data_IF_348766916111
#
_entry.id   IF_348766916111
#
_cell.length_a   1.000
_cell.length_b   1.000
_cell.length_c   1.000
_cell.angle_alpha   90.00
_cell.angle_beta   90.00
_cell.angle_gamma   90.00
#
_symmetry.space_group_name_H-M   'P 1'
#
loop_
_entity.id
_entity.type
_entity.pdbx_description
1 polymer ?
#
# COMPACT_ATOMS: atom_id res chain seq x y z
N UNK A 1 4.96 -8.29 17.25
CA UNK A 1 5.51 -7.68 16.20
C UNK A 1 4.81 -7.23 15.39
N UNK A 2 5.49 -6.32 14.26
CA UNK A 2 5.02 -5.92 13.50
C UNK A 2 4.41 -6.20 12.29
N UNK A 3 3.39 -5.75 12.14
CA UNK A 3 2.75 -6.15 10.80
C UNK A 3 3.51 -5.17 9.64
N UNK A 4 4.24 -5.64 8.59
CA UNK A 4 4.71 -5.07 7.15
C UNK A 4 4.27 -5.48 6.64
N UNK A 5 3.49 -4.86 5.12
CA UNK A 5 2.61 -4.71 4.09
C UNK A 5 2.97 -4.26 3.17
N UNK A 6 3.20 -4.43 2.43
CA UNK A 6 3.00 -3.37 0.40
C UNK A 6 2.03 -3.79 -0.17
N UNK A 7 1.52 -3.03 -0.98
CA UNK A 7 0.87 -2.55 -2.17
C UNK A 7 0.80 -2.11 -3.10
N UNK A 8 1.10 -3.17 -4.44
CA UNK A 8 2.00 -2.87 -6.21
C UNK A 8 0.50 -3.02 -6.99
N UNK A 9 0.18 -2.12 -7.67
CA UNK A 9 -0.79 -2.42 -8.69
C UNK A 9 0.12 -2.82 -9.84
N UNK A 10 -1.20 -4.17 -10.42
CA UNK A 10 -0.84 -5.03 -11.51
C UNK A 10 -0.85 -3.76 -12.82
N UNK A 11 -1.38 -2.63 -13.00
CA UNK A 11 -0.98 -1.58 -13.77
C UNK A 11 -1.25 -0.13 -13.01
N UNK A 12 -0.96 0.88 -13.64
CA UNK A 12 -0.83 2.06 -13.19
C UNK A 12 -2.56 2.33 -12.96
N UNK A 13 -2.84 3.33 -12.20
CA UNK A 13 -4.14 3.39 -12.13
C UNK A 13 -5.31 2.30 -11.13
N UNK A 14 -4.81 1.95 -10.45
CA UNK A 14 -5.50 0.40 -10.21
C UNK A 14 -5.53 1.50 -8.45
N UNK A 15 -5.34 1.81 -7.81
CA UNK A 15 -5.81 2.65 -6.73
C UNK A 15 -5.03 2.02 -5.73
N UNK A 16 -3.87 2.26 -5.94
CA UNK A 16 -3.07 1.81 -4.86
C UNK A 16 -2.95 2.19 -3.40
N UNK A 17 -2.43 3.88 -3.63
CA UNK A 17 -2.38 5.12 -2.78
C UNK A 17 -3.69 5.41 -1.98
N UNK A 18 -4.68 5.04 -2.94
CA UNK A 18 -6.22 5.00 -2.26
C UNK A 18 -6.32 4.24 -1.44
N UNK A 19 -6.23 2.90 -1.56
CA UNK A 19 -6.54 2.02 -0.69
C UNK A 19 -5.76 1.45 0.44
N UNK A 20 -4.24 1.95 0.11
CA UNK A 20 -3.47 1.75 1.38
C UNK A 20 -3.71 2.98 2.09
N UNK A 21 -3.92 4.35 1.98
CA UNK A 21 -4.35 5.38 2.98
C UNK A 21 -5.56 4.86 3.65
N UNK A 22 -6.54 4.29 2.61
CA UNK A 22 -7.94 4.26 3.64
C UNK A 22 -7.76 2.91 4.83
N UNK A 23 -6.46 2.00 4.06
CA UNK A 23 -6.50 0.67 4.99
C UNK A 23 -5.45 1.49 6.18
N UNK A 24 -4.30 2.29 6.24
CA UNK A 24 -3.85 2.89 7.28
C UNK A 24 -4.78 3.58 8.12
N UNK A 25 -5.81 4.38 7.79
CA UNK A 25 -6.63 4.74 8.50
C UNK A 25 -8.08 3.78 9.47
N UNK A 26 -7.92 2.42 8.57
CA UNK A 26 -8.72 1.59 8.93
C UNK A 26 -8.12 0.52 10.27
N UNK A 27 -6.87 0.24 9.96
CA UNK A 27 -6.09 0.01 11.00
C UNK A 27 -6.02 0.63 11.99
N UNK A 28 -5.61 1.95 12.23
CA UNK A 28 -5.58 2.78 13.13
C UNK A 28 -6.71 3.09 13.95
N UNK A 29 -7.60 3.09 13.47
CA UNK A 29 -9.43 2.64 14.14
C UNK A 29 -9.46 2.04 14.94
N UNK A 30 -8.37 0.54 14.28
CA UNK A 30 -9.00 -0.87 15.50
C UNK A 30 -7.51 -0.60 16.35
N UNK A 31 -7.21 0.28 16.69
CA UNK A 31 -6.14 0.58 17.91
C UNK A 31 -4.96 0.44 17.52
N UNK A 32 -4.03 0.18 16.21
CA UNK A 32 -3.07 0.02 16.09
C UNK A 32 -2.10 1.31 15.62
N UNK A 33 -1.04 1.14 16.00
CA UNK A 33 0.02 2.67 15.67
C UNK A 33 0.63 2.21 13.77
N UNK A 34 0.13 3.01 13.61
CA UNK A 34 0.49 2.64 11.74
C UNK A 34 1.03 3.86 11.48
N UNK A 35 1.94 3.18 10.41
CA UNK A 35 3.06 4.26 9.51
C UNK A 35 2.89 3.59 8.28
N UNK A 36 2.23 4.65 6.89
CA UNK A 36 2.24 4.65 5.72
C UNK A 36 3.60 5.10 5.53
N UNK A 37 4.03 4.29 3.98
CA UNK A 37 5.65 5.14 3.90
C UNK A 37 5.26 5.13 1.96
N UNK A 38 5.39 6.26 1.47
CA UNK A 38 5.23 6.35 -0.02
C UNK A 38 6.27 5.68 -0.61
N UNK A 39 6.38 4.89 -1.44
CA UNK A 39 7.49 4.92 -2.10
C UNK A 39 7.40 5.50 -3.58
N UNK A 40 6.58 5.77 -4.32
CA UNK A 40 5.91 6.51 -5.36
C UNK A 40 6.67 8.13 -5.31
N UNK A 41 7.25 8.93 -5.87
CA UNK A 41 7.46 10.07 -6.32
C UNK A 41 6.54 11.08 -6.83
N UNK A 42 4.93 10.51 -7.02
CA UNK A 42 3.81 10.88 -6.82
C UNK A 42 3.81 11.64 -6.22
N UNK A 43 3.56 11.25 -5.06
CA UNK A 43 3.52 12.13 -4.03
C UNK A 43 2.07 12.70 -3.66
N UNK A 44 1.34 11.50 -3.54
CA UNK A 44 -0.46 11.46 -3.20
C UNK A 44 -0.56 10.59 -2.43
N UNK A 45 0.18 10.14 -1.51
CA UNK A 45 -0.30 9.49 -0.09
C UNK A 45 -0.43 10.50 0.70
N UNK A 46 0.33 11.65 0.91
CA UNK A 46 0.36 12.48 2.18
C UNK A 46 -0.94 13.10 1.63
N UNK A 47 -1.43 13.61 0.21
CA UNK A 47 -2.73 14.22 0.24
C UNK A 47 -3.63 13.50 1.05
N UNK A 48 -4.24 12.47 0.99
CA UNK A 48 -5.47 11.03 1.12
C UNK A 48 -4.95 11.55 3.44
N UNK A 49 -4.46 12.03 3.50
CA UNK A 49 -3.92 12.08 4.72
C UNK A 49 -4.07 13.63 5.39
N UNK A 50 -4.31 15.03 4.87
CA UNK A 50 -4.17 16.20 5.17
C UNK A 50 -3.07 16.69 4.52
N UNK A 51 -2.04 16.00 4.10
CA UNK A 51 -1.11 17.02 3.90
C UNK A 51 -1.07 17.61 2.78
N UNK A 52 -0.24 19.02 2.68
CA UNK A 52 -0.32 19.98 1.66
C UNK A 52 0.54 19.30 0.60
N UNK A 53 -0.14 20.09 -0.99
CA UNK A 53 0.62 19.48 -2.16
C UNK A 53 1.68 19.94 -2.58
N UNK A 54 1.87 21.31 -1.73
CA UNK A 54 3.06 21.79 -1.99
C UNK A 54 4.26 21.01 -0.97
N UNK A 55 3.67 20.14 -0.19
CA UNK A 55 4.70 19.70 1.13
C UNK A 55 6.65 19.03 -0.05
N UNK A 56 7.63 19.39 0.34
CA UNK A 56 8.66 19.02 0.07
C UNK A 56 9.45 17.90 0.78
N UNK A 57 9.02 17.59 1.81
CA UNK A 57 9.88 17.17 2.93
C UNK A 57 9.32 15.58 2.60
N UNK A 58 10.28 14.63 2.33
CA UNK A 58 10.20 13.11 2.89
C UNK A 58 11.38 12.30 2.43
N UNK A 59 11.00 10.79 2.50
CA UNK A 59 12.45 10.35 2.94
C UNK A 59 13.34 10.60 1.86
N UNK A 60 12.82 9.89 0.33
CA UNK A 60 13.72 10.05 -0.80
C UNK A 60 14.81 11.81 -0.54
N UNK A 61 13.71 12.54 -0.81
CA UNK A 61 14.04 13.87 -0.39
C UNK A 61 15.56 14.01 0.45
N UNK A 62 15.32 13.86 1.92
CA UNK A 62 16.17 13.19 3.01
C UNK A 62 17.31 12.61 2.31
N UNK A 63 17.15 11.51 1.54
CA UNK A 63 18.09 10.73 1.26
C UNK A 63 19.23 11.01 0.73
N UNK A 64 18.77 12.45 -0.37
CA UNK A 64 19.55 12.84 -0.90
C UNK A 64 20.28 14.16 -0.71
N UNK A 65 19.77 15.15 0.38
CA UNK A 65 20.29 15.99 1.04
C UNK A 65 21.21 15.60 2.24
N UNK A 66 21.46 13.81 2.30
CA UNK A 66 22.20 13.90 3.22
C UNK A 66 21.30 13.38 4.56
N UNK A 67 20.32 14.40 5.24
CA UNK A 67 19.15 14.10 5.84
C UNK A 67 19.03 13.07 6.61
N UNK A 68 18.27 13.35 7.99
CA UNK A 68 17.86 12.02 8.66
C UNK A 68 16.16 12.26 8.28
N UNK A 69 16.21 10.96 7.31
CA UNK A 69 15.05 10.39 6.83
C UNK A 69 13.23 10.49 7.97
N UNK A 70 14.15 9.83 8.73
CA UNK A 70 13.08 10.02 10.32
C UNK A 70 12.38 11.24 10.80
N UNK A 71 12.93 12.16 10.28
CA UNK A 71 12.53 13.60 10.55
C UNK A 71 11.91 14.02 9.45
N UNK A 72 11.89 13.37 8.32
CA UNK A 72 10.51 13.44 7.17
C UNK A 72 9.23 12.98 7.69
N UNK A 73 8.78 12.33 8.63
CA UNK A 73 8.05 11.83 8.59
C UNK A 73 6.93 12.64 9.28
N UNK A 74 5.19 12.79 9.07
CA UNK A 74 4.32 13.46 9.46
C UNK A 74 3.37 12.73 10.17
N UNK A 75 3.28 13.17 11.82
CA UNK A 75 1.97 13.05 12.05
C UNK A 75 0.59 13.49 11.94
N UNK A 76 -0.02 12.58 11.29
CA UNK A 76 -1.65 12.61 10.80
C UNK A 76 -2.83 12.43 11.98
N UNK A 77 -2.40 12.27 12.96
CA UNK A 77 -2.91 11.72 14.49
C UNK A 77 -1.77 10.64 15.28
N UNK A 78 -2.54 10.68 16.44
CA UNK A 78 -1.52 10.36 17.56
C UNK A 78 -1.63 8.61 17.27
N UNK A 79 -0.85 8.10 17.02
CA UNK A 79 -0.33 6.75 16.69
C UNK A 79 -0.52 6.67 14.82
N UNK A 80 -1.09 7.77 14.10
CA UNK A 80 -0.89 7.34 13.07
C UNK A 80 0.06 8.69 12.23
N UNK A 81 0.92 8.28 11.35
CA UNK A 81 1.82 8.59 10.80
C UNK A 81 2.21 8.35 9.19
N UNK A 82 2.36 9.67 8.11
CA UNK A 82 2.63 9.19 6.96
C UNK A 82 4.48 9.45 7.15
N UNK A 83 5.50 9.11 6.19
CA UNK A 83 6.37 9.19 5.70
C UNK A 83 6.36 9.32 4.10
N UNK A 84 6.30 10.37 3.59
CA UNK A 84 6.23 11.06 1.84
C UNK A 84 7.60 10.50 1.40
N UNK A 85 7.52 10.34 0.01
CA UNK A 85 8.83 10.08 -1.04
C UNK A 85 9.26 11.49 -0.76
N UNK A 86 8.90 12.75 -0.68
CA UNK A 86 9.41 13.97 -0.66
C UNK A 86 9.58 14.32 -2.47
N UNK A 87 9.89 15.76 -2.31
CA UNK A 87 10.07 16.11 -3.99
C UNK A 87 11.19 16.35 -4.61
N UNK A 88 11.39 15.48 -5.80
CA UNK A 88 12.13 15.43 -6.05
C UNK A 88 11.87 15.54 -7.49
N UNK A 89 12.57 15.64 -8.80
CA UNK A 89 13.01 15.71 -10.27
C UNK A 89 12.93 14.34 -10.71
N UNK A 90 12.78 14.21 -11.89
CA UNK A 90 12.72 12.86 -12.55
C UNK A 90 14.51 12.64 -12.23
N UNK A 91 15.35 13.40 -12.57
CA UNK A 91 16.98 12.49 -12.48
C UNK A 91 17.35 12.65 -10.83
N UNK A 92 17.12 13.13 -10.01
CA UNK A 92 16.90 12.25 -8.52
C UNK A 92 16.21 11.45 -8.55
N UNK A 93 15.17 11.46 -8.92
CA UNK A 93 14.41 10.10 -8.62
C UNK A 93 14.93 8.47 -9.26
N UNK A 94 15.51 8.78 -10.53
CA UNK A 94 16.35 8.18 -11.22
C UNK A 94 17.94 7.72 -10.35
N UNK A 95 18.34 8.65 -9.24
CA UNK A 95 19.20 8.47 -8.56
C UNK A 95 19.07 7.58 -7.40
N UNK A 96 17.55 8.13 -6.55
CA UNK A 96 17.26 7.21 -5.69
C UNK A 96 17.24 5.88 -6.52
N UNK A 97 16.79 5.40 -7.12
CA UNK A 97 16.20 4.31 -8.12
C UNK A 97 17.90 3.28 -8.09
N UNK A 98 18.79 3.70 -8.60
CA UNK A 98 20.55 3.47 -8.52
C UNK A 98 20.62 3.07 -7.38
N UNK A 99 20.27 4.09 -6.40
CA UNK A 99 21.01 4.06 -4.72
C UNK A 99 20.17 2.84 -4.16
N UNK A 100 19.05 2.39 -4.18
CA UNK A 100 18.28 1.26 -4.00
C UNK A 100 18.88 0.20 -4.81
N UNK A 101 18.97 0.11 -5.97
CA UNK A 101 19.63 -0.96 -6.60
C UNK A 101 20.84 -1.47 -6.14
N UNK A 102 21.65 -0.33 -6.09
CA UNK A 102 23.12 -0.83 -5.34
C UNK A 102 22.87 -1.25 -3.83
N UNK A 103 22.15 -1.13 -2.92
CA UNK A 103 22.03 -0.92 -1.75
C UNK A 103 20.51 -1.55 -1.35
N UNK A 104 20.09 -2.99 -1.98
CA UNK A 104 18.67 -2.92 -1.53
C UNK A 104 18.20 -3.62 -0.70
N UNK A 105 19.20 -3.26 0.55
CA UNK A 105 18.91 -4.24 2.12
C UNK A 105 18.35 -2.81 3.07
N UNK A 106 18.38 -1.68 1.97
CA UNK A 106 18.39 -0.36 3.18
C UNK A 106 16.72 -0.03 3.70
N UNK A 107 15.70 -1.03 3.25
CA UNK A 107 14.72 -0.82 3.75
C UNK A 107 14.69 -1.84 4.51
N UNK A 108 14.86 -2.92 4.79
CA UNK A 108 15.20 -3.96 5.52
C UNK A 108 15.96 -3.53 6.89
N UNK A 109 17.00 -2.54 6.95
CA UNK A 109 17.42 -2.58 7.71
C UNK A 109 16.89 -1.33 8.77
N UNK A 110 15.92 -0.54 8.07
CA UNK A 110 15.16 0.67 8.52
C UNK A 110 14.02 0.50 9.43
N UNK A 111 13.40 -1.13 8.84
CA UNK A 111 12.28 -1.80 9.73
C UNK A 111 12.79 -1.98 11.14
N UNK A 112 13.52 -2.31 11.71
CA UNK A 112 13.93 -2.42 13.27
C UNK A 112 13.27 -0.87 14.08
N UNK A 113 14.02 0.02 13.34
CA UNK A 113 13.31 1.52 13.95
C UNK A 113 12.06 1.87 13.84
N UNK A 114 11.53 1.48 13.07
CA UNK A 114 10.17 1.56 12.41
C UNK A 114 9.27 0.95 13.45
N UNK A 115 9.68 -0.53 13.40
CA UNK A 115 9.07 -1.33 14.19
C UNK A 115 9.17 -1.43 15.93
N UNK A 116 10.06 -0.23 16.24
CA UNK A 116 10.06 0.00 17.63
C UNK A 116 8.52 0.60 18.19
N UNK A 117 8.23 1.77 16.94
CA UNK A 117 6.95 2.90 17.37
C UNK A 117 6.17 2.36 16.83
N UNK A 118 5.46 1.66 15.85
CA UNK A 118 4.91 1.07 15.01
C UNK A 118 4.17 -0.15 15.10
N UNK A 119 2.79 -0.56 15.00
CA UNK A 119 2.52 -1.83 15.39
C UNK A 119 2.28 -2.22 13.32
N UNK A 120 1.94 -1.39 12.66
CA UNK A 120 1.85 -1.56 11.08
C UNK A 120 2.28 -0.68 10.86
N UNK A 121 3.26 -0.95 9.78
CA UNK A 121 4.17 -0.54 8.03
C UNK A 121 3.86 -0.47 7.14
N UNK A 122 3.15 0.33 6.28
CA UNK A 122 2.40 -0.06 5.26
C UNK A 122 3.27 0.66 4.15
N UNK A 123 3.50 0.07 2.69
CA UNK A 123 4.15 0.38 2.15
C UNK A 123 3.40 0.84 0.60
N UNK A 124 3.49 1.83 -0.07
CA UNK A 124 2.66 2.39 -1.18
C UNK A 124 3.56 2.26 -2.25
N UNK A 125 3.74 1.26 -3.29
CA UNK A 125 4.78 0.70 -4.16
C UNK A 125 4.32 1.53 -5.49
N UNK A 126 5.23 2.07 -6.09
CA UNK A 126 4.85 2.44 -7.78
C UNK A 126 4.94 1.39 -8.49
N UNK A 127 4.07 1.87 -9.68
CA UNK A 127 4.03 0.31 -10.53
C UNK A 127 5.48 0.15 -11.75
N UNK A 128 6.21 1.45 -11.75
CA UNK A 128 7.57 1.34 -12.45
C UNK A 128 8.38 1.99 -11.44
N UNK A 129 9.78 1.76 -11.38
CA UNK A 129 10.62 1.57 -10.34
C UNK A 129 10.94 0.43 -9.49
N UNK A 130 11.31 -0.59 -10.20
CA UNK A 130 11.98 -2.22 -10.08
C UNK A 130 12.65 -2.21 -8.46
N UNK A 131 13.57 -1.06 -8.42
CA UNK A 131 14.04 -1.36 -6.87
C UNK A 131 13.87 -0.71 -6.03
N UNK A 132 12.75 -0.15 -6.33
CA UNK A 132 11.98 0.63 -4.70
C UNK A 132 11.09 -0.59 -4.51
N UNK A 133 10.77 -0.98 -5.74
CA UNK A 133 9.71 -2.83 -5.20
C UNK A 133 10.48 -3.57 -4.74
N UNK A 134 11.54 -3.79 -4.92
CA UNK A 134 12.93 -4.72 -4.69
C UNK A 134 13.27 -4.85 -3.32
N UNK A 135 13.22 -3.57 -3.01
CA UNK A 135 13.86 -2.77 -1.72
C UNK A 135 13.20 -3.38 -0.54
N UNK A 136 11.46 -3.19 -1.02
CA UNK A 136 10.84 -3.52 -0.14
C UNK A 136 10.68 -5.04 -0.08
N UNK A 137 10.01 -5.81 -1.27
CA UNK A 137 9.52 -7.04 -1.25
C UNK A 137 10.42 -8.41 -1.25
N UNK A 138 12.06 -8.12 -1.72
CA UNK A 138 12.87 -8.90 -1.88
C UNK A 138 13.91 -9.34 -0.70
N UNK A 139 13.88 -8.79 0.55
CA UNK A 139 15.04 -8.39 1.38
C UNK A 139 14.02 -8.61 2.70
N UNK A 140 13.02 -9.25 2.72
CA UNK A 140 12.44 -9.68 4.15
C UNK A 140 11.97 -8.23 4.58
N UNK A 141 11.77 -7.23 4.11
CA UNK A 141 11.17 -5.98 3.72
C UNK A 141 9.74 -5.42 4.68
N UNK A 142 9.23 -6.52 3.61
CA UNK A 142 7.45 -7.16 3.47
C UNK A 142 7.24 -8.43 4.29
N UNK A 143 6.52 -8.36 4.79
CA UNK A 143 5.75 -9.90 5.22
C UNK A 143 4.11 -10.03 4.42
N UNK A 144 3.71 -9.18 4.50
CA UNK A 144 2.63 -9.72 3.42
C UNK A 144 2.30 -8.24 2.11
N UNK A 145 3.04 -8.84 1.10
CA UNK A 145 3.29 -8.04 -0.12
C UNK A 145 1.96 -8.48 -0.88
N UNK A 146 1.46 -7.52 -1.48
CA UNK A 146 -0.11 -7.66 -1.85
C UNK A 146 0.18 -7.00 -3.54
N UNK A 147 -1.16 -7.63 -4.41
CA UNK A 147 -1.08 -7.00 -5.90
C UNK A 147 -2.31 -6.56 -5.53
N UNK A 148 -2.58 -5.29 -7.00
CA UNK A 148 -4.09 -4.73 -6.94
C UNK A 148 -4.17 -4.85 -8.17
N UNK A 149 -5.58 -5.23 -8.58
CA UNK A 149 -6.29 -4.99 -9.65
C UNK A 149 -7.59 -4.79 -9.61
N UNK A 150 -7.50 -3.98 -10.52
CA UNK A 150 -9.16 -3.57 -10.89
C UNK A 150 -9.58 -4.80 -11.90
N UNK A 151 -11.31 -4.94 -11.60
CA UNK A 151 -11.81 -6.19 -12.91
C UNK A 151 -12.59 -5.45 -14.07
N UNK A 152 -11.08 -5.36 -14.61
CA UNK A 152 -11.30 -4.85 -16.34
C UNK A 152 -10.36 -5.63 -17.30
N UNK A 153 -10.26 -5.54 -18.69
CA UNK A 153 -9.60 -6.41 -19.26
C UNK A 153 -8.17 -6.06 -19.27
N UNK A 154 -7.83 -4.76 -18.88
CA UNK A 154 -6.34 -4.33 -19.58
C UNK A 154 -5.59 -5.00 -17.98
N UNK A 155 -5.97 -5.01 -16.96
CA UNK A 155 -5.68 -5.38 -15.81
C UNK A 155 -5.78 -7.21 -15.86
N UNK A 156 -6.83 -8.11 -16.78
CA UNK A 156 -6.28 -9.63 -17.04
C UNK A 156 -5.38 -9.58 -17.82
N UNK A 157 -5.26 -9.06 -18.66
CA UNK A 157 -3.96 -9.30 -19.81
C UNK A 157 -2.63 -8.44 -18.58
N UNK A 158 -2.63 -7.91 -18.06
CA UNK A 158 -1.62 -7.59 -17.19
C UNK A 158 -1.21 -9.27 -16.20
N UNK A 159 -1.99 -9.75 -15.51
CA UNK A 159 -2.18 -10.63 -14.67
C UNK A 159 -1.80 -12.12 -15.69
N UNK A 160 -2.45 -12.19 -16.43
CA UNK A 160 -1.75 -13.06 -17.46
C UNK A 160 -0.19 -13.45 -17.78
N UNK A 161 0.23 -11.69 -18.18
CA UNK A 161 1.86 -11.75 -18.55
C UNK A 161 2.58 -11.83 -16.86
N UNK A 162 2.15 -11.73 -16.02
CA UNK A 162 2.57 -11.40 -14.90
C UNK A 162 2.23 -13.05 -14.09
N UNK A 163 2.01 -14.23 -14.42
CA UNK A 163 1.52 -15.04 -14.07
C UNK A 163 2.09 -15.97 -13.07
N UNK A 164 3.36 -15.94 -12.80
CA UNK A 164 4.57 -16.12 -12.36
C UNK A 164 4.96 -15.67 -10.95
N UNK A 165 3.91 -14.35 -10.82
CA UNK A 165 3.78 -13.22 -9.20
C UNK A 165 2.98 -14.08 -8.43
N UNK A 166 3.08 -14.58 -6.89
CA UNK A 166 2.24 -15.75 -6.41
C UNK A 166 2.02 -14.82 -5.43
N UNK A 167 2.35 -13.57 -5.27
CA UNK A 167 1.61 -12.91 -4.57
C UNK A 167 0.15 -12.77 -4.36
N UNK A 168 -0.22 -12.59 -3.14
CA UNK A 168 -1.76 -12.32 -2.97
C UNK A 168 -2.77 -11.38 -3.86
N UNK A 169 -3.87 -11.33 -4.42
CA UNK A 169 -4.51 -10.08 -5.13
C UNK A 169 -5.52 -9.40 -4.58
N UNK A 170 -5.63 -8.46 -4.38
CA UNK A 170 -6.80 -7.76 -4.23
C UNK A 170 -7.41 -7.03 -4.75
N UNK A 171 -8.67 -7.71 -5.14
CA UNK A 171 -9.62 -6.87 -5.75
C UNK A 171 -10.17 -5.30 -5.80
N UNK A 172 -9.87 -4.45 -6.54
CA UNK A 172 -10.56 -2.74 -6.09
C UNK A 172 -11.32 -2.34 -7.47
N UNK A 173 -12.29 -1.48 -6.67
CA UNK A 173 -13.18 -1.15 -7.62
C UNK A 173 -14.30 -2.17 -8.59
N UNK A 174 -14.84 -2.94 -7.63
CA UNK A 174 -15.07 -4.31 -8.23
C UNK A 174 -17.32 -3.40 -8.54
N UNK A 175 -17.82 -3.32 -9.40
CA UNK A 175 -18.90 -3.09 -9.53
C UNK A 175 -20.19 -4.72 -9.95
N UNK A 176 -20.94 -5.35 -9.61
CA UNK A 176 -21.33 -6.54 -9.79
C UNK A 176 -22.46 -5.85 -10.66
N UNK A 177 -22.83 -4.82 -10.91
CA UNK A 177 -23.73 -4.56 -11.80
C UNK A 177 -23.20 -4.20 -13.22
N UNK A 178 -22.03 -4.42 -13.58
CA UNK A 178 -21.05 -4.71 -14.41
C UNK A 178 -20.80 -5.98 -15.21
N UNK A 179 -21.43 -6.48 -16.23
CA UNK A 179 -21.60 -8.14 -16.79
C UNK A 179 -19.94 -8.46 -16.92
N UNK A 180 -19.03 -7.65 -17.66
CA UNK A 180 -18.01 -8.20 -18.21
C UNK A 180 -17.34 -7.99 -16.62
N UNK A 181 -17.23 -7.56 -15.44
CA UNK A 181 -16.55 -7.45 -14.46
C UNK A 181 -17.09 -8.45 -13.48
N UNK A 182 -18.38 -9.45 -13.52
CA UNK A 182 -19.00 -10.48 -13.08
C UNK A 182 -18.15 -11.39 -14.02
N UNK A 183 -18.35 -11.41 -14.93
CA UNK A 183 -17.33 -12.78 -16.19
C UNK A 183 -15.84 -12.99 -15.88
N UNK A 184 -15.13 -11.49 -15.25
CA UNK A 184 -14.12 -11.78 -14.97
C UNK A 184 -13.48 -12.75 -14.38
N UNK A 185 -14.38 -11.55 -13.02
CA UNK A 185 -14.53 -12.22 -11.41
C UNK A 185 -14.24 -13.36 -11.22
N UNK A 186 -15.23 -13.93 -12.37
CA UNK A 186 -15.78 -15.81 -11.90
C UNK A 186 -14.04 -16.39 -12.86
N UNK A 187 -13.73 -15.82 -13.85
CA UNK A 187 -12.15 -16.15 -14.28
C UNK A 187 -11.19 -16.43 -13.48
N UNK A 188 -10.97 -14.92 -12.50
CA UNK A 188 -10.29 -14.47 -11.58
C UNK A 188 -9.99 -15.67 -10.48
N UNK A 189 -11.66 -15.86 -9.84
CA UNK A 189 -11.76 -17.01 -8.90
C UNK A 189 -11.30 -18.30 -9.30
N UNK A 190 -10.95 -18.75 -10.47
CA UNK A 190 -10.84 -20.01 -11.12
C UNK A 190 -9.81 -19.92 -11.24
N UNK A 191 -9.07 -19.45 -11.55
CA UNK A 191 -7.53 -18.88 -11.77
C UNK A 191 -6.25 -18.50 -10.73
N UNK A 192 -6.73 -17.76 -9.87
CA UNK A 192 -6.13 -17.63 -8.70
C UNK A 192 -6.42 -18.34 -7.58
N UNK A 193 -7.74 -18.99 -7.71
CA UNK A 193 -8.08 -19.51 -6.22
C UNK A 193 -7.63 -18.85 -4.91
N UNK A 194 -6.98 -19.39 -4.62
CA UNK A 194 -6.59 -18.84 -3.08
C UNK A 194 -5.60 -18.08 -2.68
N UNK A 195 -5.25 -17.48 -3.86
CA UNK A 195 -4.22 -16.79 -3.92
C UNK A 195 -4.86 -15.14 -4.22
N UNK A 196 -6.49 -14.88 -4.59
CA UNK A 196 -7.33 -13.98 -4.50
C UNK A 196 -7.88 -13.76 -3.07
N UNK A 197 -8.03 -12.31 -2.84
CA UNK A 197 -8.32 -12.05 -1.47
C UNK A 197 -9.82 -12.20 -1.24
N UNK A 198 -10.43 -12.51 -0.50
CA UNK A 198 -12.12 -13.54 0.22
C UNK A 198 -12.77 -11.83 -0.71
N UNK A 199 -12.49 -10.98 -0.66
CA UNK A 199 -13.72 -10.03 -0.23
C UNK A 199 -12.54 -8.78 -1.37
N UNK A 200 -13.68 -8.09 -2.24
CA UNK A 200 -13.00 -7.10 -2.99
C UNK A 200 -13.56 -5.75 -2.21
N UNK A 201 -13.04 -4.93 -2.83
CA UNK A 201 -13.38 -3.59 -2.63
C UNK A 201 -13.75 -2.91 -3.59
N UNK A 202 -15.17 -2.44 -3.16
CA UNK A 202 -16.68 -1.90 -4.40
C UNK A 202 -16.14 -0.73 -4.79
N UNK A 203 -16.28 -0.29 -5.92
CA UNK A 203 -16.41 0.94 -6.73
C UNK A 203 -17.11 1.63 -5.52
N UNK A 204 -17.53 2.91 -5.69
CA UNK A 204 -17.94 4.35 -4.48
C UNK A 204 -16.85 5.19 -5.09
N UNK A 205 -18.50 6.24 -5.30
CA UNK A 205 -18.30 7.30 -5.27
C UNK A 205 -18.34 8.46 -4.28
N UNK A 206 -18.00 8.01 -3.10
CA UNK A 206 -17.17 8.54 -2.08
C UNK A 206 -15.63 8.78 -1.77
N UNK A 207 -15.32 7.83 -2.50
CA UNK A 207 -13.96 7.46 -3.02
C UNK A 207 -13.44 8.99 -3.34
N UNK A 208 -13.19 9.53 -5.00
CA UNK A 208 -13.06 10.53 -5.03
C UNK A 208 -13.17 11.89 -4.03
N UNK A 209 -14.49 11.79 -3.52
CA UNK A 209 -15.00 12.61 -2.91
C UNK A 209 -14.08 13.12 -1.48
N UNK A 210 -13.23 11.44 -1.00
CA UNK A 210 -12.54 11.78 0.57
C UNK A 210 -11.30 12.09 -0.09
N UNK A 211 -10.97 11.76 -1.41
CA UNK A 211 -9.53 12.71 -1.89
C UNK A 211 -9.60 14.30 -2.01
N UNK A 212 -10.71 14.60 -2.31
CA UNK A 212 -11.04 15.78 -3.05
C UNK A 212 -11.04 16.70 -1.87
N UNK A 213 -11.69 16.40 -0.72
CA UNK A 213 -11.67 16.56 0.84
C UNK A 213 -10.28 16.40 1.65
N UNK A 214 -9.40 16.00 0.87
CA UNK A 214 -8.35 15.23 1.89
C UNK A 214 -8.26 15.07 3.07
N UNK A 215 -9.40 14.02 3.24
CA UNK A 215 -9.32 13.25 3.95
C UNK A 215 -9.26 11.86 3.68
N UNK A 216 -9.05 10.66 4.32
CA UNK A 216 -9.24 9.18 4.49
C UNK A 216 -10.51 8.74 4.45
N UNK A 217 -10.66 7.96 3.69
CA UNK A 217 -12.72 7.45 2.72
C UNK A 217 -13.27 7.15 4.53
N UNK A 218 -12.53 6.47 5.11
CA UNK A 218 -12.93 6.42 6.64
C UNK A 218 -13.79 7.09 7.80
N UNK A 219 -12.87 8.52 7.39
CA UNK A 219 -13.41 9.94 8.34
C UNK A 219 -14.36 10.54 7.26
N UNK A 220 -14.19 10.40 6.01
CA UNK A 220 -14.91 11.25 4.71
C UNK A 220 -16.33 10.73 4.91
N UNK A 221 -16.39 9.52 4.93
CA UNK A 221 -17.78 8.43 4.43
C UNK A 221 -18.11 7.23 5.30
N UNK A 222 -17.84 7.61 6.59
CA UNK A 222 -17.62 6.22 7.34
C UNK A 222 -18.91 4.87 6.65
N UNK A 223 -19.69 5.47 6.67
CA UNK A 223 -21.03 4.71 6.15
C UNK A 223 -20.95 3.67 4.89
N UNK A 224 -19.80 4.27 3.87
CA UNK A 224 -19.87 3.98 2.55
C UNK A 224 -19.30 2.68 2.25
N UNK A 225 -20.50 1.57 1.45
CA UNK A 225 -19.72 0.78 0.95
C UNK A 225 -18.45 0.47 1.03
N UNK A 226 -17.12 1.00 0.19
CA UNK A 226 -16.00 1.01 0.18
C UNK A 226 -15.59 0.98 1.48
N UNK A 227 -15.37 2.17 2.59
CA UNK A 227 -15.11 1.85 3.75
C UNK A 227 -15.57 0.76 4.26
N UNK A 228 -16.96 0.34 4.64
CA UNK A 228 -16.95 -0.85 4.83
C UNK A 228 -16.01 -2.09 4.45
N UNK A 229 -15.57 -2.53 2.97
CA UNK A 229 -15.25 -3.16 2.83
C UNK A 229 -13.42 -3.24 3.06
N UNK A 230 -12.79 -1.55 3.57
CA UNK A 230 -11.51 -1.59 3.98
C UNK A 230 -11.67 -1.72 5.26
N UNK A 231 -12.42 -1.72 5.90
CA UNK A 231 -12.63 -2.17 7.39
C UNK A 231 -12.88 -3.85 7.02
N UNK A 232 -13.34 -4.55 6.32
CA UNK A 232 -13.12 -6.13 6.47
C UNK A 232 -11.83 -6.44 5.88
N UNK A 233 -11.04 -5.76 4.46
CA UNK A 233 -9.73 -5.68 4.50
C UNK A 233 -8.46 -5.31 6.26
N UNK A 234 -8.66 -4.57 6.64
CA UNK A 234 -8.15 -3.96 8.01
C UNK A 234 -7.85 -5.48 9.08
N UNK A 235 -9.66 -6.04 9.25
CA UNK A 235 -9.33 -7.33 10.27
C UNK A 235 -8.78 -8.35 9.30
N UNK A 236 -8.87 -8.50 8.23
CA UNK A 236 -8.54 -10.01 7.63
C UNK A 236 -6.82 -9.55 7.34
N UNK A 237 -6.16 -8.06 7.32
CA UNK A 237 -4.40 -8.09 7.30
C UNK A 237 -4.19 -8.67 8.61
N UNK A 238 -5.07 -7.98 9.99
CA UNK A 238 -4.62 -8.77 11.53
C UNK A 238 -4.60 -10.10 11.63
N UNK A 239 -5.95 -10.90 10.91
CA UNK A 239 -5.90 -11.76 11.06
C UNK A 239 -4.29 -13.13 10.59
N UNK A 240 -4.42 -12.46 9.13
CA UNK A 240 -3.39 -12.92 8.62
C UNK A 240 -1.69 -12.55 9.76
N UNK A 241 -1.60 -11.55 9.62
CA UNK A 241 -0.78 -11.08 10.51
C UNK A 241 -0.19 -12.02 11.84
N UNK A 242 -1.44 -12.22 12.30
CA UNK A 242 -1.21 -13.67 13.52
C UNK A 242 -1.13 -14.84 13.15
N UNK A 243 -1.62 -14.69 12.11
CA UNK A 243 -1.49 -16.23 11.39
C UNK A 243 0.27 -16.84 11.10
N UNK A 244 1.01 -15.34 10.49
CA UNK A 244 2.27 -15.70 10.51
C UNK A 244 3.06 -15.70 11.91
N UNK A 245 2.48 -14.74 12.33
CA UNK A 245 3.42 -14.70 13.88
C UNK A 245 3.51 -16.75 14.25
N UNK A 246 2.48 -17.09 14.37
CA UNK A 246 2.29 -18.27 14.68
C UNK A 246 3.25 -19.40 14.24
N UNK A 247 3.02 -19.29 12.68
CA UNK A 247 3.91 -19.91 12.21
C UNK A 247 5.05 -19.94 12.06
N UNK A 248 5.84 -18.87 12.33
CA UNK A 248 7.41 -17.95 12.72
C UNK A 248 7.79 -19.49 14.45
N UNK A 249 6.24 -18.57 15.27
CA UNK A 249 6.79 -19.64 16.53
C UNK A 249 6.91 -20.91 16.45
N UNK A 250 6.21 -21.51 15.83
CA UNK A 250 6.22 -23.09 15.81
C UNK A 250 7.56 -24.00 14.73
N UNK A 251 8.36 -23.04 14.24
CA UNK A 251 9.36 -23.20 13.37
C UNK A 251 10.63 -23.36 14.50
N UNK A 252 10.44 -22.46 15.47
CA UNK A 252 11.70 -22.17 16.40
C UNK A 252 11.70 -23.68 17.46
#
# INVERSE_FOLDING_TARGET
MTLTLSLQGVRGGTGVTTVLAALGQALHAQGQRVLLVEMSPDQMLGLHLGLAAGERAGWGRAQLDGADWRAAAFACAPGLAVLPYGQVDASEALQLEHALAAAPQTWAERLPTLSAQFDCVLFDLPQRLPAHVAAINSHGGCRLPLRLACVDPASHVQLHRQREDDRRLLVNRYDPAVQVQRDLMQLWLHSHGAGLLPQPLHEDAQVPAALASKQPLGQHAADSLAAADVQGLALWCLAEAARLQRAEAGRR
#
